data_IF_949829379049
#
_entry.id   IF_949829379049
#
_cell.length_a   1.000
_cell.length_b   1.000
_cell.length_c   1.000
_cell.angle_alpha   90.00
_cell.angle_beta   90.00
_cell.angle_gamma   90.00
#
_symmetry.space_group_name_H-M   'P 1'
#
loop_
_entity.id
_entity.type
_entity.pdbx_description
1 polymer ?
#
# COMPACT_ATOMS: atom_id res chain seq x y z
N UNK A 1 -23.72 -16.01 4.62
CA UNK A 1 -22.92 -15.56 4.17
C UNK A 1 -21.96 -15.60 4.10
N UNK A 2 -20.53 -16.51 4.60
CA UNK A 2 -19.03 -16.00 4.91
C UNK A 2 -18.65 -14.82 3.76
N UNK A 3 -17.94 -13.85 4.38
CA UNK A 3 -17.71 -13.00 3.76
C UNK A 3 -16.12 -13.48 3.59
N UNK A 4 -16.05 -13.92 2.37
CA UNK A 4 -14.51 -14.55 2.06
C UNK A 4 -13.41 -13.36 2.09
N UNK A 5 -12.53 -13.45 2.87
CA UNK A 5 -11.55 -12.28 3.48
C UNK A 5 -10.61 -11.63 1.90
N UNK A 6 -10.58 -10.91 1.65
CA UNK A 6 -9.99 -9.98 0.09
C UNK A 6 -8.78 -10.04 0.74
N UNK A 7 -8.04 -10.13 -0.39
CA UNK A 7 -6.82 -9.21 -0.71
C UNK A 7 -6.47 -8.00 0.02
N UNK A 8 -7.52 -6.87 -0.02
CA UNK A 8 -7.77 -5.19 1.22
C UNK A 8 -7.64 -5.79 2.55
N UNK A 9 -8.50 -6.94 3.34
CA UNK A 9 -8.49 -7.17 4.11
C UNK A 9 -7.32 -7.49 4.81
N UNK A 10 -6.83 -8.55 4.02
CA UNK A 10 -5.18 -8.77 4.44
C UNK A 10 -4.49 -7.44 4.74
N UNK A 11 -4.15 -6.26 3.27
CA UNK A 11 -3.71 -5.76 3.52
C UNK A 11 -3.57 -4.64 4.62
N UNK A 12 -4.97 -4.00 4.97
CA UNK A 12 -5.72 -3.40 5.94
C UNK A 12 -5.11 -3.81 7.55
N UNK A 13 -4.97 -5.28 7.54
CA UNK A 13 -4.78 -6.10 8.85
C UNK A 13 -2.89 -5.94 9.23
N UNK A 14 -2.67 -5.69 7.65
CA UNK A 14 -1.03 -5.46 8.22
C UNK A 14 -0.67 -3.63 8.34
N UNK A 15 -1.42 -2.80 7.12
CA UNK A 15 -1.70 -1.59 7.19
C UNK A 15 -1.87 -1.15 9.35
N UNK A 16 -2.48 -1.71 9.85
CA UNK A 16 -2.83 -1.31 11.17
C UNK A 16 -1.39 -1.80 11.97
N UNK A 17 -1.24 -2.72 11.74
CA UNK A 17 0.62 -3.68 12.82
C UNK A 17 1.65 -3.11 12.88
N UNK A 18 1.81 -2.42 11.51
CA UNK A 18 2.63 -1.88 11.05
C UNK A 18 2.81 -0.24 10.00
N UNK A 19 2.40 0.43 10.30
CA UNK A 19 1.76 1.55 9.53
C UNK A 19 3.19 2.04 8.89
N UNK A 20 4.48 1.73 9.62
CA UNK A 20 5.70 2.20 9.23
C UNK A 20 6.63 1.23 8.14
N UNK A 21 6.35 -0.10 8.16
CA UNK A 21 6.47 -0.67 7.38
C UNK A 21 6.62 -0.54 5.72
N UNK A 22 7.59 -0.76 5.08
CA UNK A 22 7.94 -0.74 3.71
C UNK A 22 6.80 -1.31 2.79
N UNK A 23 5.63 -1.02 1.95
CA UNK A 23 4.91 -2.30 1.28
C UNK A 23 4.93 -1.69 -0.01
N UNK A 24 5.84 -0.62 -0.99
CA UNK A 24 5.75 -0.67 -2.15
C UNK A 24 7.82 -0.64 -2.36
N UNK A 25 8.85 -1.15 -2.76
CA UNK A 25 9.71 -1.14 -3.12
C UNK A 25 9.64 -0.69 -4.85
N UNK A 26 10.59 0.30 -5.37
CA UNK A 26 10.68 0.33 -6.47
C UNK A 26 11.96 1.56 -6.75
N UNK A 27 12.64 0.70 -7.95
CA UNK A 27 14.09 1.21 -7.86
C UNK A 27 14.37 1.64 -6.57
N UNK A 28 15.12 2.95 -6.01
CA UNK A 28 15.68 3.13 -4.66
C UNK A 28 14.26 3.70 -3.92
N UNK A 29 13.43 3.86 -4.16
CA UNK A 29 12.28 4.46 -3.17
C UNK A 29 11.60 3.17 -2.88
N UNK A 30 11.20 3.04 -1.20
CA UNK A 30 10.72 2.57 -0.54
C UNK A 30 9.36 3.27 0.19
N UNK A 31 8.21 3.11 0.09
CA UNK A 31 6.65 3.92 0.00
C UNK A 31 6.30 2.72 1.44
N UNK A 32 6.25 3.51 2.66
CA UNK A 32 5.07 2.81 3.70
C UNK A 32 3.94 2.67 3.84
N UNK A 33 3.39 1.92 4.49
CA UNK A 33 1.88 1.59 4.77
C UNK A 33 1.21 3.01 4.57
N UNK A 34 1.51 4.40 5.78
CA UNK A 34 1.62 4.55 5.96
C UNK A 34 1.12 5.98 5.03
N UNK A 35 2.28 6.10 4.45
CA UNK A 35 2.54 6.93 3.04
C UNK A 35 1.89 7.17 1.78
N UNK A 36 1.69 5.21 1.77
CA UNK A 36 0.78 5.04 0.75
C UNK A 36 -1.05 5.52 0.87
N UNK A 37 -1.42 5.32 1.81
CA UNK A 37 -3.10 5.42 2.51
C UNK A 37 -2.97 6.92 2.14
N UNK A 38 -1.86 7.84 3.19
CA UNK A 38 -1.98 9.48 2.24
C UNK A 38 -2.24 9.75 1.08
N UNK A 39 -1.30 9.14 0.14
CA UNK A 39 -1.95 8.80 -1.34
C UNK A 39 -2.66 8.77 -2.06
N UNK A 40 -3.53 7.81 -1.59
CA UNK A 40 -4.27 7.00 -2.07
C UNK A 40 -5.38 7.81 -1.35
N UNK A 41 -5.83 8.70 -0.17
CA UNK A 41 -6.78 9.08 0.22
C UNK A 41 -7.08 10.71 -0.45
N UNK A 42 -5.47 11.14 -1.02
CA UNK A 42 -5.60 12.66 -1.57
C UNK A 42 -6.11 11.80 -2.99
N UNK A 43 -5.57 10.84 -3.39
CA UNK A 43 -6.40 10.59 -4.81
C UNK A 43 -7.82 10.31 -4.52
N UNK A 44 -8.34 9.68 -3.48
CA UNK A 44 -9.36 9.86 -3.28
C UNK A 44 -10.64 11.52 -3.57
N UNK A 45 -9.81 12.48 -2.96
CA UNK A 45 -10.45 13.53 -2.45
C UNK A 45 -10.68 13.87 -3.78
N UNK A 46 -9.17 13.70 -5.05
CA UNK A 46 -9.57 14.18 -5.95
C UNK A 46 -10.71 14.15 -6.62
N UNK A 47 -10.90 12.85 -6.78
CA UNK A 47 -11.76 11.30 -7.77
C UNK A 47 -13.40 12.19 -7.12
N UNK A 48 -13.54 12.44 -5.76
CA UNK A 48 -14.36 12.50 -5.36
C UNK A 48 -14.77 14.06 -6.00
N UNK A 49 -13.93 15.17 -5.49
CA UNK A 49 -14.29 16.38 -6.08
C UNK A 49 -14.55 16.65 -7.77
N UNK A 50 -14.12 15.50 -8.82
CA UNK A 50 -13.88 15.44 -9.79
C UNK A 50 -15.76 14.41 -10.25
N UNK A 51 -16.61 14.61 -9.12
CA UNK A 51 -17.61 13.86 -9.31
C UNK A 51 -17.94 12.17 -9.45
N UNK A 52 -16.62 11.92 -9.19
CA UNK A 52 -16.83 10.04 -9.46
C UNK A 52 -16.87 9.43 -8.30
N UNK A 53 -18.11 8.21 -8.84
CA UNK A 53 -18.66 7.54 -7.55
C UNK A 53 -18.16 6.16 -7.83
N UNK A 54 -18.22 5.58 -7.02
CA UNK A 54 -18.58 3.81 -6.62
C UNK A 54 -19.04 3.07 -7.87
N UNK A 55 -18.67 3.24 -8.67
CA UNK A 55 -18.78 2.08 -9.73
C UNK A 55 -18.53 3.14 -11.45
N UNK A 56 -18.07 4.19 -11.26
CA UNK A 56 -17.63 5.07 -12.61
C UNK A 56 -16.21 4.10 -12.68
N UNK A 57 -16.22 4.38 -14.00
CA UNK A 57 -14.76 4.06 -14.67
C UNK A 57 -14.21 4.95 -14.83
N UNK A 58 -13.04 5.30 -14.16
CA UNK A 58 -12.16 6.52 -14.36
C UNK A 58 -10.96 5.65 -15.02
N UNK A 59 -10.22 5.88 -16.08
CA UNK A 59 -8.79 5.93 -16.27
C UNK A 59 -7.75 6.53 -15.37
N UNK A 60 -7.11 6.23 -15.22
CA UNK A 60 -5.44 6.41 -14.33
C UNK A 60 -4.42 6.34 -15.33
N UNK A 61 -3.36 7.58 -15.89
CA UNK A 61 -2.23 7.25 -16.46
C UNK A 61 -1.48 8.14 -15.47
N UNK A 62 -0.43 6.75 -14.69
CA UNK A 62 0.13 7.10 -13.88
C UNK A 62 1.50 6.66 -14.53
N UNK A 63 2.43 8.32 -15.01
CA UNK A 63 3.74 8.12 -14.64
C UNK A 63 4.35 7.32 -13.70
N UNK A 64 5.34 6.43 -13.84
CA UNK A 64 6.26 5.76 -12.79
C UNK A 64 7.02 6.56 -12.58
N UNK A 65 7.11 8.09 -11.87
CA UNK A 65 8.40 8.58 -11.53
C UNK A 65 9.05 8.12 -11.23
N UNK A 66 10.52 8.41 -12.10
CA UNK A 66 11.60 8.09 -11.46
C UNK A 66 12.33 9.16 -10.69
N UNK A 67 11.70 8.89 -9.53
CA UNK A 67 12.28 9.91 -8.82
C UNK A 67 14.11 9.06 -8.23
N UNK A 68 14.58 10.06 -8.78
CA UNK A 68 16.32 10.01 -8.49
C UNK A 68 16.63 9.40 -6.24
N UNK A 69 16.93 8.06 -6.19
CA UNK A 69 17.21 7.66 -4.83
C UNK A 69 17.44 8.23 -3.92
N UNK A 70 16.19 8.62 -2.73
CA UNK A 70 16.21 8.74 -1.50
C UNK A 70 16.88 8.13 -0.64
N UNK A 71 17.82 7.38 0.11
CA UNK A 71 17.99 6.18 0.72
C UNK A 71 17.13 6.52 1.98
N UNK A 72 16.41 5.54 2.16
CA UNK A 72 16.19 5.48 3.92
C UNK A 72 15.41 4.45 4.28
N UNK A 73 15.69 3.45 5.24
CA UNK A 73 14.90 2.84 6.02
C UNK A 73 14.97 0.98 5.45
N UNK A 74 15.93 0.69 6.34
CA UNK A 74 16.28 -1.16 6.51
C UNK A 74 14.75 -1.05 7.50
N UNK A 75 13.99 -1.54 7.54
CA UNK A 75 13.02 -1.68 8.99
C UNK A 75 13.27 -3.52 8.57
N UNK A 76 13.75 -3.91 9.24
CA UNK A 76 14.41 -5.61 9.38
C UNK A 76 13.18 -6.28 9.13
N UNK A 77 13.11 -6.71 8.06
CA UNK A 77 12.59 -8.55 7.63
C UNK A 77 12.99 -9.45 8.76
N UNK A 78 13.43 -9.82 9.66
CA UNK A 78 13.84 -10.77 10.82
C UNK A 78 12.59 -11.58 11.21
N UNK A 79 12.33 -12.45 11.11
CA UNK A 79 11.85 -13.63 11.94
C UNK A 79 10.06 -13.38 11.97
N UNK A 80 9.46 -14.80 11.78
CA UNK A 80 9.40 -16.00 12.21
C UNK A 80 8.49 -16.88 11.21
N UNK A 81 9.23 -18.11 10.85
CA UNK A 81 8.18 -19.26 10.68
C UNK A 81 9.77 -20.36 10.09
N UNK A 82 10.54 -20.83 11.49
CA UNK A 82 10.38 -21.63 11.29
C UNK A 82 9.94 -22.22 12.74
N UNK A 83 8.58 -22.86 12.71
CA UNK A 83 8.68 -23.93 13.54
C UNK A 83 7.30 -24.73 13.12
N UNK A 84 7.39 -26.15 12.78
CA UNK A 84 6.49 -27.13 12.55
C UNK A 84 5.67 -27.96 11.78
N UNK A 85 6.36 -28.93 10.28
CA UNK A 85 5.76 -30.09 10.77
C UNK A 85 7.07 -31.16 10.26
N UNK A 86 7.64 -31.91 11.50
CA UNK A 86 7.86 -33.30 10.99
C UNK A 86 7.17 -34.21 10.49
#
# INVERSE_FOLDING_TARGET
MEAKRSIIDYLADHARRSPDAAVVHYKDRTVSFRELEERSARARGALTALGIKHGDRGGSVQHHAEARGDRVHAAGQRREAGDRHA
#
